data_IF_829306117468
#
_entry.id   IF_829306117468
#
_cell.length_a   1.000
_cell.length_b   1.000
_cell.length_c   1.000
_cell.angle_alpha   90.00
_cell.angle_beta   90.00
_cell.angle_gamma   90.00
#
_symmetry.space_group_name_H-M   'P 1'
#
loop_
_entity.id
_entity.type
_entity.pdbx_description
1 polymer ?
#
# COMPACT_ATOMS: atom_id res chain seq x y z
N UNK A 1 -8.20 -31.36 4.78
CA UNK A 1 -6.62 -32.18 4.65
C UNK A 1 -5.63 -31.50 5.39
N UNK A 2 -4.41 -32.32 5.89
CA UNK A 2 -3.90 -31.91 6.80
C UNK A 2 -2.45 -30.97 5.70
N UNK A 3 -2.34 -32.11 4.87
CA UNK A 3 -1.24 -31.08 4.16
C UNK A 3 -1.34 -29.83 3.21
N UNK A 4 -2.64 -29.62 2.73
CA UNK A 4 -3.21 -28.20 2.90
C UNK A 4 -3.24 -26.91 3.71
N UNK A 5 -3.42 -27.28 5.22
CA UNK A 5 -3.54 -26.83 6.12
C UNK A 5 -1.89 -26.32 6.12
N UNK A 6 -1.46 -27.25 6.14
CA UNK A 6 0.13 -27.42 6.40
C UNK A 6 1.04 -26.01 5.18
N UNK A 7 0.43 -26.52 4.10
CA UNK A 7 0.97 -25.43 2.97
C UNK A 7 0.27 -23.70 3.08
N UNK A 8 -0.92 -24.03 3.77
CA UNK A 8 -1.37 -22.35 4.21
C UNK A 8 -0.50 -21.87 5.24
N UNK A 9 0.19 -22.44 6.23
CA UNK A 9 0.98 -21.90 6.92
C UNK A 9 2.16 -21.24 6.92
N UNK A 10 2.55 -21.59 5.72
CA UNK A 10 4.14 -21.49 5.33
C UNK A 10 3.32 -20.21 4.28
N UNK A 11 2.33 -19.53 3.90
CA UNK A 11 2.02 -18.74 2.96
C UNK A 11 2.09 -17.16 3.23
N UNK A 12 3.32 -16.48 3.14
CA UNK A 12 4.14 -15.53 3.27
C UNK A 12 2.91 -14.39 2.86
N UNK A 13 3.35 -13.37 4.33
CA UNK A 13 2.30 -12.00 4.48
C UNK A 13 3.12 -11.55 3.21
N UNK A 14 2.51 -10.24 2.58
CA UNK A 14 3.54 -9.33 1.83
C UNK A 14 3.87 -8.31 2.80
N UNK A 15 4.47 -6.97 2.19
CA UNK A 15 5.18 -6.26 2.79
C UNK A 15 3.64 -5.38 3.31
N UNK A 16 4.15 -4.45 4.80
CA UNK A 16 3.46 -3.15 4.50
C UNK A 16 4.03 -1.79 3.98
N UNK A 17 3.33 -1.00 4.12
CA UNK A 17 3.89 0.54 3.50
C UNK A 17 3.57 1.76 4.63
N UNK A 18 4.62 2.87 4.31
CA UNK A 18 4.04 4.27 5.12
C UNK A 18 3.55 5.16 3.90
N UNK A 19 2.71 6.08 4.04
CA UNK A 19 2.27 7.45 3.18
C UNK A 19 2.15 8.29 3.63
N UNK A 20 2.98 9.25 3.14
CA UNK A 20 2.26 10.54 3.18
C UNK A 20 1.60 11.41 2.56
N UNK A 21 0.44 11.88 3.41
CA UNK A 21 -0.39 12.69 2.10
C UNK A 21 -0.61 14.16 2.42
N UNK A 22 -0.25 14.97 1.58
CA UNK A 22 0.01 16.18 1.04
C UNK A 22 -1.32 17.07 0.89
N UNK A 23 -1.86 17.53 1.04
CA UNK A 23 -3.23 18.67 0.56
C UNK A 23 -2.45 20.13 0.29
N UNK A 24 -2.67 20.29 -1.16
CA UNK A 24 -2.01 21.89 -1.32
C UNK A 24 -3.26 22.74 -0.89
N UNK A 25 -3.07 24.07 -0.53
CA UNK A 25 -4.02 24.70 -0.05
C UNK A 25 -5.04 25.43 -1.40
N UNK A 26 -6.20 25.59 -1.14
CA UNK A 26 -7.10 25.91 -2.03
C UNK A 26 -6.70 27.34 -3.04
N UNK A 27 -6.88 27.22 -4.23
CA UNK A 27 -6.22 28.84 -4.58
C UNK A 27 -4.65 28.16 -5.17
N UNK A 28 -3.91 27.71 -4.58
CA UNK A 28 -2.26 27.36 -5.04
C UNK A 28 -2.43 25.95 -5.39
N UNK A 29 -1.55 26.36 -6.50
CA UNK A 29 -1.01 25.19 -7.94
C UNK A 29 -0.03 25.00 -7.41
N UNK A 30 0.51 23.35 -8.08
CA UNK A 30 1.10 22.61 -8.70
C UNK A 30 2.22 22.34 -10.12
N UNK A 31 2.77 23.01 -10.39
CA UNK A 31 3.70 22.92 -11.81
C UNK A 31 3.60 21.24 -11.81
N UNK A 32 3.52 20.80 -13.35
CA UNK A 32 2.87 19.14 -13.66
C UNK A 32 4.47 18.98 -13.58
N UNK A 33 4.34 17.80 -12.76
CA UNK A 33 6.01 17.12 -12.65
C UNK A 33 5.92 15.33 -13.45
N UNK A 34 4.57 14.89 -13.77
CA UNK A 34 4.06 13.95 -13.99
C UNK A 34 2.95 13.43 -12.73
N UNK A 35 2.31 12.38 -13.57
CA UNK A 35 1.12 11.65 -12.26
C UNK A 35 2.20 10.95 -11.10
N UNK A 36 3.13 10.29 -11.74
CA UNK A 36 3.92 9.26 -10.50
C UNK A 36 5.60 9.67 -10.99
N UNK A 37 6.10 10.15 -9.74
CA UNK A 37 7.93 9.69 -9.94
C UNK A 37 8.17 9.43 -8.67
N UNK A 38 9.41 8.90 -9.14
CA UNK A 38 9.80 7.34 -8.27
C UNK A 38 11.38 8.49 -7.98
N UNK A 39 11.48 8.31 -6.76
CA UNK A 39 12.87 8.35 -6.71
C UNK A 39 13.61 7.37 -5.44
N UNK A 40 15.02 7.64 -5.63
CA UNK A 40 16.19 6.32 -5.31
C UNK A 40 17.27 7.49 -4.69
N UNK A 41 17.85 7.27 -3.92
CA UNK A 41 19.34 7.18 -3.43
C UNK A 41 20.34 6.05 -3.20
N UNK A 42 19.62 4.68 -3.78
CA UNK A 42 20.30 3.63 -3.13
C UNK A 42 20.90 3.44 -4.89
N UNK A 43 22.15 3.07 -4.65
CA UNK A 43 23.33 2.93 -6.25
C UNK A 43 22.73 1.22 -6.18
N UNK A 44 22.39 0.89 -5.98
CA UNK A 44 21.74 -0.81 -6.02
C UNK A 44 20.39 -0.85 -5.33
N UNK A 45 19.88 -2.10 -6.30
CA UNK A 45 18.75 -2.48 -5.75
C UNK A 45 19.17 -3.54 -4.78
N UNK A 46 18.05 -3.18 -3.37
CA UNK A 46 18.29 -4.21 -2.37
C UNK A 46 17.10 -4.43 -1.94
N UNK A 47 16.16 -5.59 -1.94
CA UNK A 47 14.95 -5.03 -1.65
C UNK A 47 14.69 -5.03 0.38
N UNK A 48 15.78 -5.72 0.99
CA UNK A 48 15.75 -5.31 2.34
C UNK A 48 15.60 -4.01 2.51
N UNK A 49 16.66 -3.09 2.07
CA UNK A 49 16.51 -1.76 1.81
C UNK A 49 15.44 -1.07 1.46
N UNK A 50 15.01 -1.53 1.04
CA UNK A 50 13.23 -1.08 0.09
C UNK A 50 12.45 -0.94 1.28
N UNK A 51 12.63 -1.47 2.17
CA UNK A 51 11.80 -2.04 3.49
C UNK A 51 12.67 -1.63 5.03
N UNK A 52 13.72 -1.02 4.80
CA UNK A 52 14.05 -0.44 5.91
C UNK A 52 13.74 0.85 6.76
N UNK A 53 13.59 0.99 7.81
CA UNK A 53 12.95 2.51 8.29
C UNK A 53 14.11 3.77 7.86
N UNK A 54 15.25 3.09 7.31
CA UNK A 54 16.02 4.29 6.46
C UNK A 54 15.90 4.37 4.83
N UNK A 55 14.93 4.87 4.74
CA UNK A 55 13.85 5.22 3.48
C UNK A 55 14.64 5.35 2.52
N UNK A 56 15.40 5.04 1.27
CA UNK A 56 16.22 5.12 0.26
C UNK A 56 15.29 5.43 -0.98
N UNK A 57 14.40 5.41 -0.89
CA UNK A 57 13.02 5.21 -2.23
C UNK A 57 12.23 5.88 -1.92
N UNK A 58 11.23 6.37 -2.76
CA UNK A 58 9.64 6.79 -2.79
C UNK A 58 9.05 7.09 -3.96
N UNK A 59 7.94 6.94 -3.93
CA UNK A 59 6.97 6.95 -5.22
C UNK A 59 6.24 8.01 -4.71
N UNK A 60 6.28 9.02 -5.30
CA UNK A 60 5.14 10.47 -5.49
C UNK A 60 3.99 9.98 -6.48
N UNK A 61 2.84 10.10 -6.15
CA UNK A 61 1.44 10.15 -6.90
C UNK A 61 0.95 11.54 -6.64
N UNK A 62 0.98 12.19 -7.89
CA UNK A 62 0.34 13.58 -7.81
C UNK A 62 -1.17 13.74 -8.37
N UNK A 63 -1.76 14.34 -8.13
CA UNK A 63 -3.35 14.67 -7.88
C UNK A 63 -3.40 15.63 -8.65
N UNK A 64 -3.55 16.22 -9.97
CA UNK A 64 -4.14 17.50 -10.52
C UNK A 64 -5.77 17.76 -10.65
N UNK A 65 -6.12 18.54 -10.54
CA UNK A 65 -7.44 18.73 -10.45
C UNK A 65 -8.31 18.35 -11.90
N UNK A 66 -7.56 18.94 -13.10
CA UNK A 66 -7.66 18.19 -14.18
C UNK A 66 -7.82 16.55 -14.59
N UNK A 67 -7.39 15.89 -14.03
CA UNK A 67 -7.16 14.37 -14.33
C UNK A 67 -8.08 14.44 -13.15
N UNK A 68 -8.87 14.64 -12.24
CA UNK A 68 -9.50 14.56 -10.93
C UNK A 68 -11.00 15.36 -11.07
N UNK A 69 -12.33 14.88 -11.70
CA UNK A 69 -13.45 15.64 -11.99
C UNK A 69 -13.96 16.05 -10.54
N UNK A 70 -14.26 16.79 -10.23
CA UNK A 70 -15.07 17.61 -8.75
C UNK A 70 -13.73 17.83 -7.91
N UNK A 71 -12.82 17.96 -8.42
CA UNK A 71 -11.57 18.57 -7.09
C UNK A 71 -11.25 19.83 -8.23
N UNK A 72 -11.19 20.94 -7.20
CA UNK A 72 -10.40 22.60 -7.35
C UNK A 72 -9.21 22.37 -6.74
N UNK A 73 -8.74 21.01 -6.24
CA UNK A 73 -7.17 21.36 -5.31
C UNK A 73 -6.17 20.05 -5.98
N UNK A 74 -5.22 20.34 -5.59
CA UNK A 74 -4.06 19.57 -5.55
C UNK A 74 -4.02 18.28 -4.50
N UNK A 75 -3.36 17.46 -4.78
CA UNK A 75 -2.79 16.49 -3.60
C UNK A 75 -1.89 15.66 -4.06
N UNK A 76 -0.86 15.37 -3.41
CA UNK A 76 0.33 14.42 -3.58
C UNK A 76 0.49 13.22 -2.35
N UNK A 77 0.45 12.07 -2.43
CA UNK A 77 0.79 11.00 -2.07
C UNK A 77 2.21 10.28 -2.39
N UNK A 78 2.57 10.18 -0.86
CA UNK A 78 4.54 9.49 -1.41
C UNK A 78 3.84 8.15 -0.35
N UNK A 79 4.57 7.44 -0.76
CA UNK A 79 4.70 6.21 -1.00
C UNK A 79 5.90 5.10 -0.60
N UNK A 80 6.31 4.41 0.39
CA UNK A 80 7.02 3.70 0.91
C UNK A 80 7.06 2.46 1.29
N UNK A 81 8.09 1.22 1.05
CA UNK A 81 7.55 0.17 1.75
C UNK A 81 8.52 0.68 3.36
N UNK A 82 7.48 -1.13 3.86
CA UNK A 82 7.39 -0.69 5.37
C UNK A 82 7.78 -2.02 5.81
N UNK A 83 8.44 -2.66 7.08
CA UNK A 83 8.00 -3.33 7.52
C UNK A 83 7.14 -3.21 8.78
N UNK A 84 6.40 -3.89 9.36
CA UNK A 84 5.36 -3.88 10.56
C UNK A 84 6.05 -3.99 12.08
N UNK A 85 7.05 -4.62 11.85
CA UNK A 85 8.07 -4.72 13.35
C UNK A 85 8.59 -3.45 13.64
N UNK A 86 8.95 -2.59 12.86
CA UNK A 86 9.57 -1.74 12.86
C UNK A 86 8.43 -0.19 13.67
N UNK A 87 7.68 -0.21 13.50
CA UNK A 87 6.65 0.22 13.99
C UNK A 87 5.93 -0.42 15.18
N UNK A 88 5.63 -1.85 15.10
CA UNK A 88 4.65 -1.87 16.09
C UNK A 88 4.83 -2.26 17.62
N UNK A 89 6.04 -2.27 17.54
CA UNK A 89 6.74 -1.85 19.10
C UNK A 89 7.22 -1.15 19.91
N UNK A 90 6.87 0.12 18.94
CA UNK A 90 7.36 1.40 19.75
C UNK A 90 6.31 2.22 20.54
N UNK A 91 6.74 2.89 21.45
CA UNK A 91 5.81 3.38 22.39
C UNK A 91 5.53 4.75 21.77
N UNK A 92 4.02 5.11 22.36
CA UNK A 92 3.55 6.24 22.07
C UNK A 92 4.58 7.65 21.59
N UNK A 93 5.33 7.89 22.16
CA UNK A 93 6.39 9.08 21.61
C UNK A 93 6.91 8.82 20.66
N UNK A 94 7.92 7.64 20.84
CA UNK A 94 8.47 6.95 19.57
C UNK A 94 7.74 6.90 18.83
N UNK A 95 6.79 6.47 18.28
CA UNK A 95 5.69 6.52 17.35
C UNK A 95 5.59 7.79 16.97
N UNK A 96 5.03 8.32 17.50
CA UNK A 96 4.67 10.29 17.32
C UNK A 96 6.07 10.82 16.74
N UNK A 97 7.58 10.84 16.87
CA UNK A 97 8.65 11.27 16.27
C UNK A 97 8.90 10.79 15.46
N UNK A 98 8.77 9.16 15.22
CA UNK A 98 9.09 8.53 14.22
C UNK A 98 7.89 9.05 12.97
N UNK A 99 6.94 9.08 13.27
CA UNK A 99 5.79 9.47 11.89
C UNK A 99 6.37 11.13 11.70
N UNK A 100 6.71 12.32 12.80
CA UNK A 100 7.29 13.37 12.09
C UNK A 100 8.65 13.28 11.28
N UNK A 101 9.12 12.31 11.68
CA UNK A 101 10.60 12.25 10.67
C UNK A 101 10.07 11.71 9.65
N UNK A 102 9.43 10.78 9.43
CA UNK A 102 9.09 10.08 8.32
C UNK A 102 8.08 11.81 7.34
N UNK A 103 7.53 12.57 7.66
CA UNK A 103 7.18 13.64 7.09
C UNK A 103 7.94 14.58 6.24
N UNK A 104 9.11 14.74 7.71
CA UNK A 104 9.66 15.94 6.96
C UNK A 104 10.89 15.26 6.35
N UNK A 105 11.15 14.40 6.55
CA UNK A 105 11.86 13.23 5.58
C UNK A 105 11.46 13.61 3.69
N UNK A 106 9.79 12.79 3.71
CA UNK A 106 9.69 13.17 2.67
C UNK A 106 8.97 14.78 2.33
N UNK A 107 8.90 15.41 2.68
CA UNK A 107 8.88 16.64 2.28
C UNK A 107 10.14 17.25 1.71
N UNK A 108 11.46 17.12 2.48
CA UNK A 108 12.48 17.56 1.94
C UNK A 108 12.79 16.89 0.61
N UNK A 109 12.45 15.52 0.57
CA UNK A 109 12.45 15.11 -0.93
C UNK A 109 11.90 15.38 -2.42
N UNK A 110 10.72 15.80 -1.30
CA UNK A 110 9.34 16.30 -2.82
C UNK A 110 10.03 17.92 -3.15
N UNK A 111 10.57 18.74 -1.94
CA UNK A 111 10.86 20.05 -2.48
C UNK A 111 12.31 20.20 -3.42
N UNK A 112 12.82 19.23 -3.69
CA UNK A 112 14.00 18.94 -4.76
C UNK A 112 12.68 19.24 -6.14
N UNK A 113 11.64 18.51 -6.23
CA UNK A 113 10.99 18.17 -7.35
C UNK A 113 10.18 19.36 -8.02
N UNK A 114 9.44 20.01 -6.26
CA UNK A 114 7.85 20.78 -6.16
C UNK A 114 8.85 21.90 -5.31
N UNK A 115 9.63 22.78 -5.78
CA UNK A 115 10.40 24.13 -5.12
C UNK A 115 8.79 24.83 -4.31
N UNK A 116 9.06 24.98 -3.16
CA UNK A 116 8.37 25.83 -2.19
C UNK A 116 6.86 24.99 -1.83
N UNK A 117 6.95 23.77 -1.82
CA UNK A 117 5.35 22.64 -1.18
C UNK A 117 5.14 23.44 -0.16
N UNK A 118 6.26 23.67 0.92
CA UNK A 118 6.02 23.75 2.53
C UNK A 118 5.15 24.18 2.48
N UNK A 119 5.02 25.99 1.69
CA UNK A 119 4.34 27.07 1.93
C UNK A 119 2.68 27.03 0.81
N UNK A 120 2.63 26.19 0.04
CA UNK A 120 1.38 26.07 -0.63
C UNK A 120 0.54 24.53 0.36
N UNK A 121 1.32 23.89 0.95
CA UNK A 121 0.44 23.07 1.65
C UNK A 121 -0.50 23.06 2.77
N UNK A 122 -1.47 23.21 3.20
CA UNK A 122 -2.47 23.22 4.59
C UNK A 122 -2.43 21.83 4.75
N UNK A 123 -2.79 20.53 4.65
CA UNK A 123 -1.99 19.30 5.21
C UNK A 123 -1.11 18.61 4.97
N UNK A 124 -0.90 18.02 6.16
CA UNK A 124 -0.14 16.81 5.67
C UNK A 124 -0.24 16.04 7.07
N UNK A 125 -0.29 14.41 6.58
CA UNK A 125 -0.47 13.46 7.41
C UNK A 125 0.12 12.06 7.06
N UNK A 126 0.33 10.88 8.21
CA UNK A 126 1.35 10.27 7.72
C UNK A 126 0.46 8.56 8.18
N UNK A 127 0.23 7.46 7.35
CA UNK A 127 -0.17 6.49 7.49
C UNK A 127 1.32 5.78 7.73
N UNK A 128 0.84 4.38 8.35
CA UNK A 128 2.24 3.31 8.81
C UNK A 128 1.70 1.96 8.85
N UNK A 129 2.28 0.90 8.50
CA UNK A 129 2.02 0.07 8.77
C UNK A 129 0.98 -0.24 9.90
N UNK A 130 0.74 0.08 11.04
CA UNK A 130 -0.23 0.37 12.14
C UNK A 130 -1.46 0.91 11.56
N UNK A 131 -1.33 1.97 11.08
CA UNK A 131 -2.27 2.08 10.31
C UNK A 131 -3.33 1.38 9.35
N UNK A 132 -2.72 0.73 8.56
CA UNK A 132 -3.09 -0.09 7.91
C UNK A 132 -3.91 -1.20 7.98
N UNK A 133 -2.77 -1.90 8.91
CA UNK A 133 -3.94 -3.13 10.58
C UNK A 133 -5.04 -2.60 10.41
N UNK A 134 -5.25 -1.68 11.32
CA UNK A 134 -6.66 -0.80 11.95
C UNK A 134 -7.33 -0.75 11.08
N UNK A 135 -6.92 -0.41 10.17
CA UNK A 135 -8.09 0.37 9.31
C UNK A 135 -8.51 -0.77 8.33
N UNK A 136 -7.99 -1.54 7.77
CA UNK A 136 -8.02 -3.03 6.44
C UNK A 136 -8.18 -3.98 7.46
N UNK A 137 -7.53 -4.23 8.86
CA UNK A 137 -7.61 -5.68 9.37
C UNK A 137 -6.47 -6.86 8.91
N UNK A 138 -5.70 -6.08 7.96
CA UNK A 138 -5.19 -7.22 7.58
C UNK A 138 -3.73 -7.32 8.35
N UNK A 139 -3.09 -8.69 8.72
CA UNK A 139 -2.08 -8.93 9.62
C UNK A 139 -1.69 -8.13 8.69
N UNK A 140 -0.51 -7.70 10.12
CA UNK A 140 0.61 -6.65 10.16
C UNK A 140 0.51 -5.57 9.01
N UNK A 141 -0.68 -4.99 9.17
CA UNK A 141 -1.27 -4.27 8.12
C UNK A 141 -0.22 -4.36 6.04
N UNK A 142 -0.35 -5.53 5.43
CA UNK A 142 -0.18 -5.69 4.83
C UNK A 142 -0.91 -4.79 3.59
N UNK A 143 0.07 -4.49 2.60
CA UNK A 143 -0.93 -3.69 1.59
C UNK A 143 -1.22 -4.57 0.27
N UNK A 144 -0.99 -5.59 -0.10
CA UNK A 144 -1.13 -6.01 -0.93
C UNK A 144 -1.47 -7.35 -0.93
N UNK A 145 -1.90 -8.12 0.85
CA UNK A 145 -2.19 -9.27 0.91
C UNK A 145 -1.20 -10.21 1.27
N UNK A 146 -1.46 -11.26 0.75
CA UNK A 146 -0.23 -12.73 0.59
C UNK A 146 0.87 -12.29 -0.57
N UNK A 147 1.67 -13.19 -0.42
CA UNK A 147 2.56 -13.33 -1.36
C UNK A 147 1.99 -14.65 -2.18
N UNK A 148 2.69 -14.91 -3.61
CA UNK A 148 2.18 -15.42 -4.78
C UNK A 148 1.44 -16.70 -4.09
N UNK A 149 1.85 -17.69 -3.00
CA UNK A 149 2.02 -18.61 -2.84
C UNK A 149 0.16 -18.98 -2.20
N UNK A 150 0.00 -17.76 -1.66
CA UNK A 150 -1.46 -17.76 -1.16
C UNK A 150 -2.73 -17.64 -2.10
N UNK A 151 -2.51 -17.17 -3.24
CA UNK A 151 -3.24 -17.39 -4.81
C UNK A 151 -3.75 -18.80 -4.84
N UNK A 152 -2.76 -19.91 -4.91
CA UNK A 152 -2.84 -21.35 -4.69
C UNK A 152 -3.70 -21.34 -3.46
N UNK A 153 -3.78 -20.90 -2.59
CA UNK A 153 -4.26 -21.82 -1.35
C UNK A 153 -6.37 -21.32 -1.57
N UNK A 154 -6.16 -19.80 -2.04
CA UNK A 154 -6.80 -19.34 -1.92
C UNK A 154 -8.04 -20.21 -3.08
N UNK A 155 -7.53 -20.29 -4.31
CA UNK A 155 -7.92 -21.00 -5.46
C UNK A 155 -8.15 -22.75 -5.38
N UNK A 156 -7.76 -23.16 -4.12
CA UNK A 156 -8.11 -24.68 -3.70
C UNK A 156 -8.59 -24.84 -2.59
N UNK A 157 -9.34 -23.70 -2.07
CA UNK A 157 -10.48 -23.62 -0.93
C UNK A 157 -11.51 -24.36 -1.55
N UNK A 158 -12.39 -24.76 -2.60
CA UNK A 158 -13.32 -25.24 -2.32
C UNK A 158 -12.94 -26.54 -2.66
N UNK A 159 -11.71 -27.19 -3.07
CA UNK A 159 -11.79 -29.03 -3.20
C UNK A 159 -11.63 -29.01 -1.83
N UNK A 160 -11.31 -28.20 -0.75
CA UNK A 160 -11.39 -28.16 0.83
C UNK A 160 -12.45 -28.45 1.65
N UNK A 161 -13.43 -27.36 1.46
CA UNK A 161 -14.46 -27.24 1.96
C UNK A 161 -15.41 -26.83 0.89
N UNK A 162 -16.37 -27.50 0.32
CA UNK A 162 -17.18 -27.54 -0.76
C UNK A 162 -18.12 -26.47 -0.08
N UNK A 163 -18.31 -25.80 -1.24
CA UNK A 163 -19.19 -24.27 -1.20
C UNK A 163 -18.08 -22.98 -0.10
N UNK A 164 -16.90 -23.39 -0.19
CA UNK A 164 -15.87 -22.78 1.05
C UNK A 164 -15.24 -21.72 -0.61
N UNK A 165 -15.49 -20.63 -0.87
CA UNK A 165 -14.87 -19.68 -2.00
C UNK A 165 -14.50 -18.50 -1.24
N UNK A 166 -12.87 -17.88 -1.66
CA UNK A 166 -12.44 -16.97 -0.91
C UNK A 166 -12.08 -15.76 -2.34
N UNK A 167 -12.04 -14.82 -2.06
CA UNK A 167 -11.85 -13.64 -2.77
C UNK A 167 -11.38 -12.36 -2.32
N UNK A 168 -10.56 -11.31 -3.12
CA UNK A 168 -10.70 -10.39 -2.47
C UNK A 168 -8.68 -10.20 -2.94
N UNK A 169 -8.28 -9.22 -1.82
CA UNK A 169 -6.41 -9.03 -1.96
C UNK A 169 -5.83 -10.19 -1.88
N UNK A 170 -4.88 -10.53 -2.55
CA UNK A 170 -4.33 -11.88 -2.77
C UNK A 170 -3.33 -12.57 -3.78
N UNK A 171 -2.08 -12.62 -3.03
CA UNK A 171 -1.14 -13.19 -4.33
C UNK A 171 -0.92 -11.94 -4.70
N UNK A 172 0.21 -11.19 -4.89
CA UNK A 172 0.44 -9.47 -5.30
C UNK A 172 -0.30 -9.21 -6.63
N UNK A 173 -0.66 -10.25 -7.41
CA UNK A 173 -1.01 -10.14 -8.59
C UNK A 173 -2.48 -9.89 -8.83
N UNK A 174 -3.24 -10.41 -7.96
CA UNK A 174 -4.70 -10.44 -7.56
C UNK A 174 -5.11 -8.94 -6.22
N UNK A 175 -4.15 -8.26 -5.90
CA UNK A 175 -4.18 -6.96 -5.43
C UNK A 175 -4.56 -5.90 -5.92
N UNK A 176 -4.15 -4.62 -5.14
CA UNK A 176 -5.09 -3.35 -5.44
C UNK A 176 -6.41 -3.40 -6.29
N UNK A 177 -7.02 -2.24 -6.62
CA UNK A 177 -8.46 -2.05 -7.00
C UNK A 177 -8.94 -3.24 -8.43
N UNK A 178 -8.04 -3.05 -9.62
CA UNK A 178 -7.91 -3.78 -10.67
C UNK A 178 -7.70 -5.19 -10.61
N UNK A 179 -6.34 -5.67 -9.95
CA UNK A 179 -6.36 -6.98 -9.23
C UNK A 179 -7.39 -7.91 -8.51
N UNK A 180 -8.09 -6.78 -7.24
CA UNK A 180 -8.96 -7.46 -6.64
C UNK A 180 -10.31 -7.44 -7.18
N UNK A 181 -10.69 -6.60 -8.33
CA UNK A 181 -11.72 -7.01 -9.18
C UNK A 181 -12.24 -8.02 -9.72
N UNK A 182 -10.42 -8.21 -10.85
CA UNK A 182 -10.34 -9.42 -11.47
C UNK A 182 -11.05 -10.75 -11.12
N UNK A 183 -10.46 -10.97 -9.81
CA UNK A 183 -10.30 -11.95 -8.92
C UNK A 183 -11.64 -12.14 -8.36
N UNK A 184 -12.14 -11.46 -8.36
CA UNK A 184 -13.74 -11.36 -8.16
C UNK A 184 -14.63 -12.04 -8.37
N UNK A 185 -14.47 -11.31 -10.15
CA UNK A 185 -14.64 -11.72 -11.53
C UNK A 185 -14.58 -13.68 -11.42
N UNK A 186 -13.22 -14.33 -11.36
CA UNK A 186 -13.05 -15.33 -11.53
C UNK A 186 -13.47 -16.14 -10.22
N UNK A 187 -13.45 -15.72 -9.29
CA UNK A 187 -14.54 -16.55 -8.31
C UNK A 187 -16.23 -16.70 -8.39
N UNK A 188 -16.62 -16.02 -8.84
CA UNK A 188 -18.09 -15.62 -9.56
C UNK A 188 -18.27 -16.87 -10.02
N UNK A 189 -17.47 -16.01 -11.36
CA UNK A 189 -17.33 -17.82 -12.57
C UNK A 189 -17.18 -19.40 -11.70
N UNK A 190 -16.43 -19.48 -10.68
CA UNK A 190 -16.69 -20.88 -10.20
C UNK A 190 -17.87 -21.07 -9.41
N UNK A 191 -18.55 -19.95 -8.51
CA UNK A 191 -19.19 -20.20 -7.97
C UNK A 191 -20.43 -20.39 -8.70
N UNK A 192 -20.86 -19.67 -9.80
CA UNK A 192 -21.72 -20.23 -10.80
C UNK A 192 -21.70 -21.11 -11.20
N UNK A 193 -20.63 -21.77 -11.45
CA UNK A 193 -20.64 -23.48 -11.96
C UNK A 193 -20.50 -24.45 -10.72
N UNK A 194 -20.42 -24.04 -9.50
CA UNK A 194 -20.81 -24.89 -8.87
C UNK A 194 -21.83 -24.85 -8.42
N UNK A 195 -23.27 -23.90 -8.42
CA UNK A 195 -24.35 -24.05 -8.12
C UNK A 195 -25.21 -24.25 -9.38
N UNK A 196 -24.57 -25.07 -9.98
CA UNK A 196 -25.06 -25.67 -11.64
C UNK A 196 -24.43 -27.06 -11.76
N UNK A 197 -23.87 -26.88 -10.92
CA UNK A 197 -23.45 -29.02 -10.69
C UNK A 197 -24.06 -29.69 -9.69
#
# INVERSE_FOLDING_TARGET
>A
DAQFVEENRKVRLNNSSCQVYIGIRKGETVDYAGDLLFTSVAEKLDSQMLRSRNITSRTFSFYYPDTRPGSDMYAIVASTNANYEDWANLSPEEYRASKKDLIESTLTVLEKYVPGVRDKMDYVEASTPKTFERYTLHPNGTSFGTKFEGLKISMGLPAQVRGLFHTGSVGIIMSGWLGAANYGVIVANNVDKYLRS
#
